data_IF_977644970706
#
_entry.id   IF_977644970706
#
_cell.length_a   1.000
_cell.length_b   1.000
_cell.length_c   1.000
_cell.angle_alpha   90.00
_cell.angle_beta   90.00
_cell.angle_gamma   90.00
#
_symmetry.space_group_name_H-M   'P 1'
#
loop_
_entity.id
_entity.type
_entity.pdbx_description
1 polymer ?
#
# COMPACT_ATOMS: atom_id res chain seq x y z
N UNK A 1 2.57 -2.25 -0.50
CA UNK A 1 1.60 -1.87 -0.91
C UNK A 1 0.28 -1.65 -0.19
N UNK A 2 0.14 -1.60 1.27
CA UNK A 2 -0.07 -0.66 2.15
C UNK A 2 0.10 0.62 2.44
N UNK A 3 1.50 0.88 2.94
CA UNK A 3 1.90 2.09 2.48
C UNK A 3 1.31 3.08 1.32
N UNK A 4 1.86 2.56 -0.26
CA UNK A 4 0.86 2.84 -1.73
C UNK A 4 -0.22 3.50 -0.95
N UNK A 5 -1.42 2.37 -1.09
CA UNK A 5 -2.76 2.78 -1.13
C UNK A 5 -2.73 4.44 0.04
N UNK A 6 -2.11 3.87 1.00
CA UNK A 6 -2.70 5.09 1.95
C UNK A 6 -2.15 6.43 1.97
N UNK A 7 -0.88 6.24 1.03
CA UNK A 7 -0.56 7.17 0.29
C UNK A 7 -1.61 8.13 -0.92
N UNK A 8 -2.16 6.84 -1.34
CA UNK A 8 -3.21 7.59 -2.38
C UNK A 8 -4.29 8.50 -1.75
N UNK A 9 -4.61 7.41 -1.07
CA UNK A 9 -6.07 7.58 -0.07
C UNK A 9 -5.80 9.08 0.99
N UNK A 10 -4.88 9.22 1.10
CA UNK A 10 -4.42 10.83 2.20
C UNK A 10 -4.70 10.05 3.94
N UNK A 11 -4.25 9.12 4.51
CA UNK A 11 -4.50 8.60 5.34
C UNK A 11 -3.07 8.73 6.12
N UNK A 12 -2.93 10.05 6.87
CA UNK A 12 -1.78 10.03 7.51
C UNK A 12 -1.64 9.51 8.80
N UNK A 13 -2.55 8.57 9.32
CA UNK A 13 -2.19 7.19 10.20
C UNK A 13 -2.00 6.37 9.91
N UNK A 14 -2.13 5.79 8.54
CA UNK A 14 -2.01 4.59 7.95
C UNK A 14 -0.40 4.76 7.61
N UNK A 15 -0.45 5.75 6.74
CA UNK A 15 0.65 6.24 6.08
C UNK A 15 1.82 5.86 7.61
N UNK A 16 2.11 6.47 8.81
CA UNK A 16 2.99 6.64 9.94
C UNK A 16 3.02 5.02 10.17
N UNK A 17 1.61 4.03 10.98
CA UNK A 17 1.80 3.05 10.92
C UNK A 17 2.57 2.23 10.23
N UNK A 18 2.48 2.48 8.36
CA UNK A 18 2.97 1.10 7.09
C UNK A 18 4.43 1.43 7.33
N UNK A 19 4.90 3.09 6.88
CA UNK A 19 6.06 3.45 6.95
C UNK A 19 7.03 3.21 8.39
N UNK A 20 6.40 3.00 9.51
CA UNK A 20 7.04 2.43 10.49
C UNK A 20 7.43 1.04 10.06
N UNK A 21 6.35 -0.12 10.15
CA UNK A 21 6.06 -1.46 9.77
C UNK A 21 7.69 -1.50 8.39
N UNK A 22 7.07 -1.28 7.85
CA UNK A 22 8.06 -1.36 6.56
C UNK A 22 9.75 -1.25 6.87
N UNK A 23 10.36 -0.05 7.78
CA UNK A 23 11.44 -0.01 8.59
C UNK A 23 11.62 -1.41 9.27
N UNK A 24 10.75 -1.29 10.11
CA UNK A 24 10.98 -2.63 11.04
C UNK A 24 11.47 -3.50 9.93
N UNK A 25 10.51 -4.09 9.13
CA UNK A 25 10.69 -5.00 8.25
C UNK A 25 11.99 -4.58 7.26
N UNK A 26 12.81 -4.12 7.47
CA UNK A 26 14.42 -3.82 6.72
C UNK A 26 14.32 -2.98 5.14
N UNK A 27 12.91 -2.36 4.82
CA UNK A 27 12.54 -1.64 3.90
C UNK A 27 13.69 -0.02 3.88
N UNK A 28 14.58 0.58 3.11
CA UNK A 28 15.61 1.33 2.27
C UNK A 28 14.50 2.51 2.98
N UNK A 29 14.75 3.57 3.26
CA UNK A 29 14.14 5.23 3.78
C UNK A 29 14.35 5.60 2.25
N UNK A 30 15.19 5.09 1.27
CA UNK A 30 15.17 6.09 -0.62
C UNK A 30 13.83 5.66 -0.78
N UNK A 31 13.27 3.51 -0.87
CA UNK A 31 12.35 3.08 -1.35
C UNK A 31 11.00 4.05 -0.97
N UNK A 32 10.75 3.69 0.67
CA UNK A 32 9.89 4.39 1.10
C UNK A 32 9.49 5.60 0.95
N UNK A 33 10.65 6.82 0.56
CA UNK A 33 10.23 8.27 0.34
C UNK A 33 9.52 8.05 -1.73
N UNK A 34 10.61 7.14 -2.12
CA UNK A 34 10.28 7.00 -3.76
C UNK A 34 9.13 6.65 -4.18
N UNK A 35 8.31 5.40 -3.13
CA UNK A 35 7.31 4.98 -3.37
C UNK A 35 5.77 5.98 -4.14
N UNK A 36 5.42 7.13 -3.78
CA UNK A 36 4.68 8.23 -4.47
C UNK A 36 5.18 8.18 -5.63
N UNK A 37 6.56 8.32 -6.43
CA UNK A 37 7.33 8.10 -7.94
C UNK A 37 7.74 6.75 -8.34
N UNK A 38 6.88 5.48 -7.88
CA UNK A 38 7.37 4.39 -8.75
C UNK A 38 7.71 4.25 -9.30
N UNK A 39 6.86 4.90 -10.52
CA UNK A 39 6.74 4.77 -12.20
C UNK A 39 8.09 4.98 -12.38
N UNK A 40 8.96 6.40 -11.91
CA UNK A 40 10.02 6.65 -12.08
C UNK A 40 11.08 6.27 -11.80
N UNK A 41 11.54 4.95 -10.07
CA UNK A 41 11.72 5.23 -9.25
C UNK A 41 12.62 3.56 -10.27
N UNK A 42 14.26 3.57 -9.59
CA UNK A 42 14.83 2.23 -10.77
C UNK A 42 14.85 0.96 -9.79
N UNK A 43 14.77 1.19 -8.55
CA UNK A 43 14.91 0.82 -7.61
C UNK A 43 14.03 -0.36 -7.20
N UNK A 44 12.64 -0.12 -7.91
CA UNK A 44 11.78 -1.61 -7.56
C UNK A 44 11.69 -2.19 -8.87
N UNK A 45 11.78 -3.51 -8.47
CA UNK A 45 11.70 -4.69 -9.67
C UNK A 45 10.13 -5.14 -10.18
N UNK A 46 10.61 -5.49 -11.57
CA UNK A 46 9.18 -5.34 -12.30
C UNK A 46 8.03 -6.36 -11.42
N UNK A 47 8.07 -7.35 -11.17
CA UNK A 47 7.39 -7.69 -10.31
C UNK A 47 6.68 -6.79 -8.78
N UNK A 48 7.04 -6.15 -8.15
CA UNK A 48 6.81 -5.00 -7.37
C UNK A 48 6.29 -3.88 -8.41
N UNK A 49 6.48 -3.33 -9.49
CA UNK A 49 6.27 -2.47 -10.01
C UNK A 49 4.79 -3.12 -10.68
N UNK A 50 4.38 -4.50 -10.94
CA UNK A 50 3.05 -4.79 -11.39
C UNK A 50 2.07 -4.67 -10.07
N UNK A 51 2.47 -5.24 -8.80
CA UNK A 51 2.05 -4.93 -7.74
C UNK A 51 1.35 -3.90 -7.49
N UNK A 52 2.62 -2.31 -7.36
CA UNK A 52 2.33 -1.05 -7.42
C UNK A 52 0.85 -0.77 -8.52
N UNK A 53 0.92 -0.98 -9.59
CA UNK A 53 0.16 -0.85 -10.96
C UNK A 53 -0.80 -1.37 -10.25
N UNK A 54 -1.21 -2.45 -9.98
CA UNK A 54 -2.67 -3.03 -9.25
C UNK A 54 -2.99 -2.18 -8.12
N UNK A 55 -1.95 -1.92 -7.09
CA UNK A 55 -2.73 -1.27 -5.59
C UNK A 55 -3.14 0.48 -6.51
N UNK A 56 -2.43 1.20 -7.38
CA UNK A 56 -3.13 2.17 -7.93
C UNK A 56 -4.40 2.41 -8.47
N UNK A 57 -4.68 1.08 -9.89
CA UNK A 57 -5.89 0.98 -10.00
C UNK A 57 -7.02 0.60 -9.48
N UNK A 58 -6.36 -0.53 -8.28
CA UNK A 58 -7.69 -0.98 -7.51
C UNK A 58 -8.22 0.72 -6.53
N UNK A 59 -7.11 0.99 -6.23
CA UNK A 59 -6.97 1.90 -4.82
C UNK A 59 -7.87 3.51 -5.49
N UNK A 60 -7.82 3.52 -6.91
CA UNK A 60 -8.43 4.78 -7.33
C UNK A 60 -9.85 4.19 -8.71
N UNK A 61 -10.27 3.17 -7.83
CA UNK A 61 -11.08 2.28 -8.90
C UNK A 61 -12.42 2.90 -9.69
N UNK A 62 -13.15 4.23 -8.69
CA UNK A 62 -13.79 4.88 -9.11
C UNK A 62 -13.33 5.94 -10.96
N UNK A 63 -12.16 6.24 -10.51
CA UNK A 63 -11.69 6.63 -11.98
C UNK A 63 -11.75 6.40 -13.20
N UNK A 64 -11.54 4.56 -13.09
CA UNK A 64 -11.62 4.22 -14.23
C UNK A 64 -10.13 3.82 -14.63
N UNK A 65 -9.11 4.16 -14.74
CA UNK A 65 -8.27 4.44 -14.99
C UNK A 65 -6.99 2.98 -15.26
N UNK A 66 -6.49 2.77 -16.72
CA UNK A 66 -5.42 1.53 -16.80
C UNK A 66 -6.08 0.32 -15.92
N UNK A 67 -6.72 0.03 -15.49
CA UNK A 67 -7.32 -1.09 -14.66
C UNK A 67 -6.76 -1.94 -15.53
N UNK A 68 -7.14 -2.62 -16.53
CA UNK A 68 -7.32 -3.91 -17.55
C UNK A 68 -5.33 -4.31 -17.84
N UNK A 69 -4.78 -2.98 -18.29
CA UNK A 69 -3.16 -2.89 -18.45
C UNK A 69 -2.07 -3.36 -17.18
N UNK A 70 -2.77 -2.63 -16.13
CA UNK A 70 -2.66 -2.79 -14.29
C UNK A 70 -2.89 -4.65 -13.96
N UNK A 71 -4.23 -4.91 -14.50
CA UNK A 71 -4.43 -6.74 -14.00
C UNK A 71 -3.64 -7.47 -15.37
N UNK A 72 -3.10 -7.28 -16.59
CA UNK A 72 -2.18 -7.86 -17.31
C UNK A 72 -0.87 -8.26 -16.97
N UNK A 73 -0.12 -6.86 -16.89
CA UNK A 73 1.01 -7.13 -16.12
C UNK A 73 0.81 -7.80 -14.54
N UNK A 74 0.26 -6.90 -13.72
CA UNK A 74 -0.14 -8.25 -12.54
C UNK A 74 -0.22 -10.44 -12.62
N UNK A 75 -1.16 -10.55 -14.03
CA UNK A 75 -0.65 -11.83 -14.57
C UNK A 75 0.52 -12.50 -14.72
N UNK A 76 1.36 -11.29 -15.52
CA UNK A 76 2.23 -11.97 -15.99
C UNK A 76 3.60 -12.10 -14.94
N UNK A 77 3.70 -11.61 -13.83
CA UNK A 77 4.19 -11.58 -12.76
C UNK A 77 4.30 -12.46 -11.36
N UNK A 78 2.48 -12.87 -11.14
CA UNK A 78 1.91 -13.27 -9.64
C UNK A 78 0.72 -14.72 -10.47
N UNK A 79 0.88 -15.35 -9.62
CA UNK A 79 -0.02 -16.57 -10.29
C UNK A 79 -1.49 -15.71 -9.21
N UNK A 80 -2.76 -16.74 -9.49
CA UNK A 80 -4.00 -16.84 -9.50
C UNK A 80 -4.04 -16.58 -7.63
N UNK A 81 -3.30 -17.80 -7.22
CA UNK A 81 -3.69 -17.16 -5.67
C UNK A 81 -2.84 -16.25 -4.91
N UNK A 82 -1.81 -15.37 -5.45
CA UNK A 82 -1.07 -14.37 -5.43
C UNK A 82 -1.59 -13.05 -5.55
N UNK A 83 -2.76 -13.06 -6.94
CA UNK A 83 -3.27 -11.76 -7.20
C UNK A 83 -4.55 -12.26 -6.55
N UNK A 84 -5.20 -12.89 -5.85
CA UNK A 84 -6.30 -12.80 -4.81
C UNK A 84 -5.72 -12.24 -3.63
N UNK A 85 -4.50 -13.17 -3.08
CA UNK A 85 -4.24 -12.33 -1.55
C UNK A 85 -4.10 -10.77 -1.81
N UNK A 86 -3.24 -10.61 -2.90
CA UNK A 86 -2.85 -9.42 -3.09
C UNK A 86 -3.74 -8.19 -2.77
N UNK A 87 -4.79 -8.56 -4.01
CA UNK A 87 -6.05 -7.80 -3.95
C UNK A 87 -6.93 -7.93 -2.95
N UNK A 88 -7.16 -8.73 -2.10
CA UNK A 88 -7.60 -8.88 -0.20
C UNK A 88 -6.67 -7.62 0.01
N UNK A 89 -5.30 -8.12 0.27
CA UNK A 89 -4.29 -7.13 1.03
C UNK A 89 -4.82 -5.52 0.59
N UNK A 90 -5.00 -5.01 -0.50
CA UNK A 90 -5.39 -4.07 -0.87
C UNK A 90 -6.72 -3.37 -0.43
N UNK A 91 -7.34 -4.30 -0.11
CA UNK A 91 -8.83 -4.03 0.00
C UNK A 91 -9.11 -3.52 1.35
N UNK A 92 -8.03 -4.12 2.30
CA UNK A 92 -8.51 -4.27 3.85
C UNK A 92 -7.63 -2.97 4.29
N UNK A 93 -6.80 -2.79 3.52
CA UNK A 93 -6.12 -1.02 3.76
C UNK A 93 -7.20 -0.05 3.39
N UNK A 94 -7.56 0.11 1.91
CA UNK A 94 -8.35 0.47 1.50
C UNK A 94 -9.29 0.99 2.31
N UNK A 95 -9.62 -0.37 3.24
CA UNK A 95 -11.14 0.01 4.74
C UNK A 95 -10.99 0.77 5.70
N UNK A 96 -9.32 0.33 5.88
CA UNK A 96 -8.66 1.08 6.66
C UNK A 96 -8.53 2.83 6.95
N UNK A 97 -8.14 2.85 5.71
CA UNK A 97 -8.20 4.18 5.26
C UNK A 97 -9.43 5.46 5.30
N UNK A 98 -10.33 4.55 4.78
CA UNK A 98 -11.76 5.09 4.89
C UNK A 98 -12.09 5.24 6.43
N UNK A 99 -11.89 4.36 7.40
CA UNK A 99 -12.19 4.10 8.71
C UNK A 99 -11.28 5.91 9.39
N UNK A 100 -9.85 5.35 9.28
CA UNK A 100 -9.23 6.47 9.80
C UNK A 100 -9.53 7.72 9.76
N UNK A 101 -9.93 7.94 8.03
CA UNK A 101 -9.70 9.29 7.67
C UNK A 101 -11.39 9.74 7.94
N UNK A 102 -11.91 8.97 7.89
CA UNK A 102 -13.90 9.33 8.00
C UNK A 102 -13.88 9.32 9.41
N UNK A 103 -13.13 9.06 10.54
CA UNK A 103 -13.57 9.33 12.15
C UNK A 103 -12.23 9.97 12.58
N UNK A 104 -11.14 10.85 11.66
CA UNK A 104 -10.34 11.55 12.16
C UNK A 104 -9.35 10.96 13.27
N UNK A 105 -9.21 9.65 12.79
CA UNK A 105 -7.90 8.45 13.50
C UNK A 105 -7.01 9.22 13.67
N UNK A 106 -6.04 9.19 14.58
CA UNK A 106 -4.25 9.52 14.07
C UNK A 106 -3.91 8.74 16.09
N UNK A 107 -3.18 7.98 15.98
CA UNK A 107 -2.79 7.57 17.02
C UNK A 107 -0.93 7.38 16.68
N UNK A 108 0.01 8.01 17.38
CA UNK A 108 1.23 7.79 17.29
C UNK A 108 2.04 6.08 17.16
N UNK A 109 2.33 6.10 16.04
CA UNK A 109 3.09 4.64 15.97
C UNK A 109 3.99 3.70 17.37
N UNK A 110 4.40 4.68 18.06
CA UNK A 110 4.67 4.48 19.42
C UNK A 110 3.87 3.81 20.90
N UNK A 111 2.30 4.49 20.54
CA UNK A 111 1.67 4.29 21.17
C UNK A 111 0.69 2.94 20.64
N UNK A 112 0.54 2.52 19.47
CA UNK A 112 -0.05 1.67 18.52
C UNK A 112 1.22 0.15 19.02
N UNK A 113 2.50 0.50 18.90
CA UNK A 113 3.41 -0.55 19.32
C UNK A 113 3.11 -0.89 21.20
N UNK A 114 2.97 -0.30 21.56
CA UNK A 114 2.88 -0.61 23.33
C UNK A 114 1.71 -0.82 23.52
N UNK A 115 0.20 -0.67 22.74
CA UNK A 115 -0.64 -1.56 23.12
C UNK A 115 -0.61 -2.49 22.64
N UNK A 116 0.31 -3.09 21.83
CA UNK A 116 0.14 -4.44 20.97
C UNK A 116 1.16 -5.51 21.49
N UNK A 117 2.28 -4.87 22.10
CA UNK A 117 2.96 -5.71 23.16
C UNK A 117 2.50 -5.81 24.86
N UNK A 118 1.27 -5.21 24.86
CA UNK A 118 0.46 -5.48 26.13
C UNK A 118 -0.57 -6.17 26.19
N UNK A 119 -1.01 -6.76 24.96
CA UNK A 119 -1.75 -7.18 24.68
C UNK A 119 -1.57 -9.25 24.28
#
# INVERSE_FOLDING_TARGET
>A
MKLRASQINGCANCINLHATEARENGETEQRIYLLPAWREAPCYSDRERAALGWTDALTRLSEGQDRESAYDDLKAHFTEEEQVKLTVLINIINGWNRIAVGFGLYTDAATIRASAKAA
#
